data_IF_097067760449
#
_entry.id   IF_097067760449
#
_cell.length_a   1.000
_cell.length_b   1.000
_cell.length_c   1.000
_cell.angle_alpha   90.00
_cell.angle_beta   90.00
_cell.angle_gamma   90.00
#
_symmetry.space_group_name_H-M   'P 1'
#
loop_
_entity.id
_entity.type
_entity.pdbx_description
1 polymer ?
#
# COMPACT_ATOMS: atom_id res chain seq x y z
N UNK A 1 10.76 -5.06 -8.28
CA UNK A 1 10.39 -3.83 -7.96
C UNK A 1 11.58 -3.29 -7.29
N UNK A 2 11.86 -2.12 -8.12
CA UNK A 2 13.14 -1.33 -6.98
C UNK A 2 12.72 -0.62 -5.89
N UNK A 3 13.33 -1.51 -4.36
CA UNK A 3 12.59 -1.42 -3.12
C UNK A 3 12.82 0.48 -3.12
N UNK A 4 14.05 0.75 -3.42
CA UNK A 4 13.90 2.08 -3.80
C UNK A 4 12.62 3.18 -4.16
N UNK A 5 12.33 2.43 -5.30
CA UNK A 5 10.94 3.12 -5.97
C UNK A 5 9.12 2.85 -5.21
N UNK A 6 9.59 1.80 -4.25
CA UNK A 6 8.56 1.28 -3.91
C UNK A 6 8.12 2.38 -2.37
N UNK A 7 9.59 2.55 -1.84
CA UNK A 7 9.72 3.37 -0.39
C UNK A 7 9.44 4.68 -0.77
N UNK A 8 9.75 5.66 -1.93
CA UNK A 8 9.27 6.76 -2.16
C UNK A 8 7.99 6.91 -3.11
N UNK A 9 7.29 5.67 -3.47
CA UNK A 9 5.85 5.97 -3.56
C UNK A 9 4.98 5.62 -2.44
N UNK A 10 5.36 5.02 -1.21
CA UNK A 10 4.94 5.01 -0.18
C UNK A 10 4.93 6.17 0.40
N UNK A 11 6.15 7.25 0.69
CA UNK A 11 6.19 8.58 1.23
C UNK A 11 5.12 9.61 0.47
N UNK A 12 5.23 9.74 -0.68
CA UNK A 12 4.15 10.91 -1.81
C UNK A 12 2.71 9.88 -1.66
N UNK A 13 3.02 9.17 -1.39
CA UNK A 13 1.33 8.24 -0.96
C UNK A 13 0.34 8.95 0.27
N UNK A 14 1.68 8.71 1.64
CA UNK A 14 1.31 9.40 2.58
C UNK A 14 0.89 10.28 2.85
N UNK A 15 2.07 11.62 2.16
CA UNK A 15 1.89 12.93 2.05
C UNK A 15 -0.05 12.80 1.85
N UNK A 16 0.36 12.31 0.50
CA UNK A 16 -1.03 13.29 -0.21
C UNK A 16 -2.54 12.80 0.91
N UNK A 17 -2.59 11.18 1.35
CA UNK A 17 -3.19 11.01 2.11
C UNK A 17 -3.36 11.89 3.16
N UNK A 18 -2.43 12.73 4.03
CA UNK A 18 -2.52 13.27 4.86
C UNK A 18 -3.21 14.67 4.93
N UNK A 19 -2.75 15.16 3.39
CA UNK A 19 -3.00 16.31 2.98
C UNK A 19 -4.83 16.29 2.12
N UNK A 20 -5.13 15.57 1.26
CA UNK A 20 -6.75 15.29 1.39
C UNK A 20 -7.11 15.33 2.74
N UNK A 21 -7.07 14.76 3.84
CA UNK A 21 -7.24 14.16 4.92
C UNK A 21 -7.95 15.45 5.73
N UNK A 22 -6.84 16.21 6.03
CA UNK A 22 -6.31 17.46 6.24
C UNK A 22 -7.73 18.84 5.74
N UNK A 23 -7.60 18.44 4.30
CA UNK A 23 -8.79 19.84 3.67
C UNK A 23 -10.37 19.05 4.00
N UNK A 24 -10.39 17.50 3.78
CA UNK A 24 -11.89 17.04 4.12
C UNK A 24 -11.98 17.73 5.76
N UNK A 25 -10.90 17.17 7.05
CA UNK A 25 -11.08 17.83 8.04
C UNK A 25 -11.40 19.27 8.31
N UNK A 26 -11.19 19.86 7.41
CA UNK A 26 -11.20 21.43 7.41
C UNK A 26 -12.49 21.92 6.84
N UNK A 27 -13.09 20.95 6.17
CA UNK A 27 -14.67 21.24 5.77
C UNK A 27 -14.62 21.60 4.60
N UNK A 28 -13.75 21.74 3.59
CA UNK A 28 -13.39 21.79 2.31
C UNK A 28 -14.05 19.97 1.60
N UNK A 29 -14.98 20.18 1.47
CA UNK A 29 -15.85 19.12 1.11
C UNK A 29 -16.18 19.38 -0.34
N UNK A 30 -14.89 19.89 -1.35
CA UNK A 30 -14.99 19.43 -2.78
C UNK A 30 -14.67 17.91 -2.95
N UNK A 31 -15.58 17.23 -4.13
CA UNK A 31 -15.34 16.03 -4.11
C UNK A 31 -14.37 15.33 -5.21
N UNK A 32 -13.53 16.38 -5.57
CA UNK A 32 -12.26 16.02 -6.39
C UNK A 32 -11.17 15.69 -4.88
N UNK A 33 -11.40 16.60 -3.61
CA UNK A 33 -10.15 15.96 -2.87
C UNK A 33 -11.11 14.74 -1.86
N UNK A 34 -12.59 14.72 -1.95
CA UNK A 34 -12.55 13.61 -1.33
C UNK A 34 -12.52 12.25 -2.37
N UNK A 35 -12.44 12.16 -3.68
CA UNK A 35 -11.86 11.25 -4.58
C UNK A 35 -10.77 11.15 -4.48
N UNK A 36 -9.85 11.68 -4.70
CA UNK A 36 -8.54 11.91 -4.82
C UNK A 36 -7.99 11.40 -2.92
N UNK A 37 -8.40 11.80 -1.91
CA UNK A 37 -8.80 10.94 -0.56
C UNK A 37 -8.72 9.40 -0.82
N UNK A 38 -9.87 9.01 -1.61
CA UNK A 38 -10.14 7.72 -1.23
C UNK A 38 -9.22 6.85 -2.28
N UNK A 39 -8.64 7.29 -3.49
CA UNK A 39 -7.51 6.76 -4.24
C UNK A 39 -6.10 6.62 -4.18
N UNK A 40 -6.03 7.74 -2.87
CA UNK A 40 -4.63 7.46 -2.55
C UNK A 40 -4.89 6.08 -1.38
N UNK A 41 -5.99 6.21 -0.65
CA UNK A 41 -6.33 5.20 0.53
C UNK A 41 -6.23 3.96 0.01
N UNK A 42 -7.08 3.86 -1.05
CA UNK A 42 -7.02 2.54 -1.55
C UNK A 42 -5.92 1.57 -2.21
N UNK A 43 -5.22 2.83 -2.56
CA UNK A 43 -3.75 2.39 -3.42
C UNK A 43 -2.89 2.28 -2.30
N UNK A 44 -2.97 2.71 -1.12
CA UNK A 44 -1.99 2.13 0.18
C UNK A 44 -2.67 1.23 0.91
N UNK A 45 -3.98 0.72 0.85
CA UNK A 45 -4.44 -1.04 1.38
C UNK A 45 -3.73 -1.77 0.50
N UNK A 46 -4.00 -1.46 -1.16
CA UNK A 46 -3.89 -2.78 -1.97
C UNK A 46 -2.17 -2.95 -1.79
N UNK A 47 -1.53 -1.86 -1.54
CA UNK A 47 0.38 -2.14 -1.33
C UNK A 47 0.67 -2.50 -0.03
N UNK A 48 0.15 -2.62 0.94
CA UNK A 48 -0.01 -3.08 2.33
C UNK A 48 -0.67 -4.42 2.41
N UNK A 49 -1.70 -4.92 2.02
CA UNK A 49 -2.29 -6.13 1.27
C UNK A 49 -1.07 -7.10 0.05
N UNK A 50 -0.34 -6.44 -0.78
CA UNK A 50 0.31 -6.92 -1.64
C UNK A 50 1.76 -7.42 -1.30
N UNK A 51 2.13 -6.48 0.11
CA UNK A 51 3.39 -6.89 0.52
C UNK A 51 2.90 -8.41 1.68
N UNK A 52 1.69 -7.95 2.42
CA UNK A 52 1.54 -8.95 2.97
C UNK A 52 1.19 -10.37 2.63
N UNK A 53 0.64 -10.69 1.08
CA UNK A 53 0.73 -11.83 -0.12
C UNK A 53 1.89 -11.92 -0.08
N UNK A 54 2.76 -10.98 -0.73
CA UNK A 54 3.88 -11.74 -0.96
C UNK A 54 4.74 -12.08 0.42
N UNK A 55 4.68 -12.09 1.46
CA UNK A 55 5.07 -12.47 2.39
C UNK A 55 4.95 -14.09 3.20
N UNK A 56 3.53 -13.67 2.80
CA UNK A 56 2.63 -15.41 3.08
C UNK A 56 3.39 -16.62 1.90
N UNK A 57 3.55 -15.75 0.36
CA UNK A 57 3.74 -16.75 -0.84
C UNK A 57 5.01 -17.59 -0.80
N UNK A 58 5.99 -16.73 0.37
CA UNK A 58 7.76 -17.31 0.54
C UNK A 58 7.47 -18.13 1.34
N UNK A 59 6.30 -18.36 2.57
CA UNK A 59 6.77 -19.52 3.33
C UNK A 59 6.07 -20.59 3.21
N UNK A 60 5.27 -20.53 2.52
CA UNK A 60 4.74 -21.67 1.62
C UNK A 60 5.35 -22.74 0.47
N UNK A 61 6.42 -22.10 0.07
CA UNK A 61 7.56 -22.28 -0.81
C UNK A 61 8.65 -23.20 -0.36
N UNK A 62 8.89 -22.82 1.24
CA UNK A 62 10.02 -22.89 1.93
C UNK A 62 9.90 -24.75 1.92
N UNK A 63 8.63 -24.56 2.64
CA UNK A 63 8.30 -25.85 3.17
C UNK A 63 7.92 -27.18 2.22
N UNK A 64 8.14 -27.38 0.61
CA UNK A 64 7.89 -28.02 -0.20
C UNK A 64 9.20 -28.25 -0.73
N UNK A 65 9.97 -27.55 -0.33
CA UNK A 65 11.71 -27.76 -1.27
C UNK A 65 12.10 -29.13 -0.36
N UNK A 66 12.34 -29.02 0.94
CA UNK A 66 12.83 -29.66 2.39
C UNK A 66 12.16 -30.72 2.29
N UNK A 67 10.98 -31.29 1.73
CA UNK A 67 10.51 -32.81 1.76
C UNK A 67 11.10 -33.67 0.09
N UNK A 68 11.54 -33.23 -1.12
CA UNK A 68 12.36 -33.82 -2.05
C UNK A 68 13.36 -34.36 -1.95
N UNK A 69 14.52 -33.84 -0.93
CA UNK A 69 15.65 -34.60 -1.00
C UNK A 69 15.82 -35.14 0.39
N UNK A 70 14.78 -36.19 1.10
CA UNK A 70 14.90 -37.01 1.88
C UNK A 70 13.70 -38.33 1.25
#
# INVERSE_FOLDING_TARGET
MNSKMFVLLLVILVINTLRYGSYLLEGSTSTYYLLSFCLNLFALIGVILSNIKGRIKNTDGNGSTERKQR
#
